data_IF_669206331826
#
_entry.id   IF_669206331826
#
_cell.length_a   1.000
_cell.length_b   1.000
_cell.length_c   1.000
_cell.angle_alpha   90.00
_cell.angle_beta   90.00
_cell.angle_gamma   90.00
#
_symmetry.space_group_name_H-M   'P 1'
#
loop_
_entity.id
_entity.type
_entity.pdbx_description
1 polymer ?
#
# COMPACT_ATOMS: atom_id res chain seq x y z
N UNK A 1 -6.64 21.84 12.13
CA UNK A 1 -6.42 22.61 13.77
C UNK A 1 -6.30 21.21 15.04
N UNK A 2 -7.75 21.36 15.71
CA UNK A 2 -6.71 20.31 16.56
C UNK A 2 -7.08 18.65 15.84
N UNK A 3 -7.96 18.64 15.52
CA UNK A 3 -8.29 17.16 14.95
C UNK A 3 -6.48 16.87 13.81
N UNK A 4 -6.25 17.86 12.98
CA UNK A 4 -5.15 17.50 12.75
C UNK A 4 -3.71 17.23 13.13
N UNK A 5 -4.10 17.90 14.74
CA UNK A 5 -2.68 17.63 14.93
C UNK A 5 -2.84 15.86 16.29
N UNK A 6 -4.52 16.11 16.85
CA UNK A 6 -4.44 14.58 16.66
C UNK A 6 -4.29 13.48 16.48
N UNK A 7 -4.75 13.86 14.85
CA UNK A 7 -4.02 12.76 13.63
C UNK A 7 -2.68 12.36 13.74
N UNK A 8 -1.71 13.70 13.83
CA UNK A 8 -0.22 13.51 13.32
C UNK A 8 -0.09 12.83 14.72
N UNK A 9 -0.18 12.86 15.88
CA UNK A 9 0.50 12.42 17.10
C UNK A 9 -0.17 10.82 16.98
N UNK A 10 -1.13 10.79 16.72
CA UNK A 10 -1.43 9.19 16.62
C UNK A 10 -1.05 8.21 15.51
N UNK A 11 -0.78 9.16 14.16
CA UNK A 11 0.18 8.45 13.89
C UNK A 11 1.52 8.13 13.80
N UNK A 12 2.31 9.43 14.43
CA UNK A 12 3.29 8.97 14.87
C UNK A 12 3.28 7.74 16.24
N UNK A 13 2.53 7.86 16.77
CA UNK A 13 2.35 6.68 18.34
C UNK A 13 2.22 5.63 17.29
N UNK A 14 1.80 5.16 16.20
CA UNK A 14 1.62 3.89 15.76
C UNK A 14 3.27 3.20 15.17
N UNK A 15 3.74 4.26 14.42
CA UNK A 15 5.10 4.35 13.85
C UNK A 15 6.18 3.84 14.77
N UNK A 16 6.10 4.69 16.15
CA UNK A 16 7.07 3.93 17.13
C UNK A 16 6.52 2.63 17.47
N UNK A 17 5.23 2.66 17.67
CA UNK A 17 4.73 0.90 18.27
C UNK A 17 5.10 0.20 17.27
N UNK A 18 5.07 -0.04 15.94
CA UNK A 18 5.50 -0.36 14.81
C UNK A 18 7.10 -0.68 15.27
N UNK A 19 7.87 0.27 15.22
CA UNK A 19 9.43 0.25 15.49
C UNK A 19 9.73 -0.69 16.12
N UNK A 20 8.93 -0.79 17.44
CA UNK A 20 9.16 -1.31 18.87
C UNK A 20 9.21 -2.61 18.65
N UNK A 21 7.39 -2.76 18.07
CA UNK A 21 7.24 -4.67 17.56
C UNK A 21 9.04 -5.11 16.87
N UNK A 22 9.26 -4.31 15.39
CA UNK A 22 10.11 -4.69 15.05
C UNK A 22 10.94 -5.55 15.57
N UNK A 23 12.12 -4.30 16.96
CA UNK A 23 13.07 -4.77 17.37
C UNK A 23 12.80 -5.63 18.25
N UNK A 24 11.37 -6.11 18.93
CA UNK A 24 11.26 -7.34 19.27
C UNK A 24 10.94 -8.58 18.88
N UNK A 25 11.27 -8.21 17.65
CA UNK A 25 11.10 -9.29 16.61
C UNK A 25 12.00 -10.01 15.87
N UNK A 26 13.38 -8.85 16.16
CA UNK A 26 14.88 -9.02 15.02
C UNK A 26 14.41 -8.33 14.47
N UNK A 27 13.12 -7.87 13.82
CA UNK A 27 13.10 -7.46 12.47
C UNK A 27 13.64 -6.00 11.71
N UNK A 28 14.11 -6.06 10.26
CA UNK A 28 14.82 -4.56 10.08
C UNK A 28 13.79 -3.53 9.60
N UNK A 29 13.19 -2.44 10.00
CA UNK A 29 11.92 -1.68 9.73
C UNK A 29 12.50 -1.63 8.17
N UNK A 30 13.58 -0.44 8.06
CA UNK A 30 14.20 -0.49 6.46
C UNK A 30 14.08 -1.53 5.32
N UNK A 31 14.49 -2.75 6.06
CA UNK A 31 14.40 -3.37 5.17
C UNK A 31 12.96 -4.24 4.41
N UNK A 32 12.30 -4.26 5.48
CA UNK A 32 10.60 -4.71 5.17
C UNK A 32 10.03 -3.56 4.17
N UNK A 33 10.38 -2.93 4.84
CA UNK A 33 9.34 -1.42 3.76
C UNK A 33 9.68 -1.63 2.53
N UNK A 34 11.18 -1.39 2.49
CA UNK A 34 11.44 -1.81 1.05
C UNK A 34 11.01 -3.01 0.35
N UNK A 35 11.34 -4.22 0.58
CA UNK A 35 10.23 -4.79 -0.01
C UNK A 35 9.15 -4.89 0.20
N UNK A 36 8.02 -4.61 0.88
CA UNK A 36 6.47 -3.84 0.33
C UNK A 36 6.87 -3.09 -0.10
N UNK A 37 7.62 -2.17 -0.41
CA UNK A 37 7.22 -0.83 -1.96
C UNK A 37 7.86 -1.85 -3.01
N UNK A 38 8.37 -2.41 -3.20
CA UNK A 38 8.85 -3.65 -4.21
C UNK A 38 7.54 -4.38 -4.63
N UNK A 39 6.94 -5.10 -3.75
CA UNK A 39 5.73 -5.54 -3.99
C UNK A 39 4.82 -4.70 -4.23
N UNK A 40 4.33 -3.69 -3.62
CA UNK A 40 3.38 -2.66 -4.35
C UNK A 40 3.70 -2.43 -5.63
N UNK A 41 4.81 -1.45 -5.58
CA UNK A 41 5.45 -1.33 -7.26
C UNK A 41 4.71 -2.53 -8.42
N UNK A 42 5.57 -3.33 -8.05
CA UNK A 42 5.18 -4.97 -9.25
C UNK A 42 3.45 -4.94 -9.31
N UNK A 43 2.90 -4.82 -8.29
CA UNK A 43 1.02 -4.85 -8.45
C UNK A 43 0.75 -3.49 -9.09
N UNK A 44 0.43 -2.67 -8.55
CA UNK A 44 0.28 -1.78 -9.56
C UNK A 44 1.04 -1.81 -10.80
N UNK A 45 2.03 -1.86 -11.90
CA UNK A 45 2.35 -2.25 -13.02
C UNK A 45 1.45 -3.49 -13.61
N UNK A 46 1.44 -4.18 -12.87
CA UNK A 46 -0.01 -5.38 -13.05
C UNK A 46 -1.67 -4.34 -12.97
N UNK A 47 -1.70 -4.29 -12.21
CA UNK A 47 -3.12 -2.94 -12.24
C UNK A 47 -2.97 -2.58 -13.87
N UNK A 48 -1.73 -2.05 -13.99
CA UNK A 48 -1.80 -1.20 -15.22
C UNK A 48 -1.89 -1.86 -16.57
N UNK A 49 -0.98 -2.96 -16.62
CA UNK A 49 -1.28 -3.99 -17.92
C UNK A 49 -2.61 -4.61 -18.05
N UNK A 50 -3.06 -5.22 -16.59
CA UNK A 50 -4.83 -5.67 -16.61
C UNK A 50 -5.57 -4.51 -17.11
N UNK A 51 -5.27 -3.30 -16.71
CA UNK A 51 -6.56 -2.21 -17.31
C UNK A 51 -6.20 -1.82 -18.38
N UNK A 52 -5.45 -2.24 -19.26
CA UNK A 52 -5.21 -2.05 -20.56
C UNK A 52 -5.63 -2.88 -21.49
N UNK A 53 -5.26 -4.55 -20.89
CA UNK A 53 -5.86 -5.44 -21.58
C UNK A 53 -6.90 -5.78 -21.88
N UNK A 54 -8.21 -5.02 -20.93
CA UNK A 54 -9.62 -4.86 -21.19
C UNK A 54 -10.01 -3.78 -20.99
N UNK A 55 -9.14 -2.92 -21.67
CA UNK A 55 -9.95 -1.25 -21.99
C UNK A 55 -10.43 -0.65 -21.12
N UNK A 56 -9.63 -0.64 -19.33
CA UNK A 56 -10.57 -0.24 -18.72
C UNK A 56 -9.27 1.36 -18.83
N UNK A 57 -9.76 2.43 -18.22
CA UNK A 57 -9.61 3.72 -18.27
C UNK A 57 -9.42 3.79 -16.44
N UNK A 58 -7.89 3.94 -16.17
CA UNK A 58 -7.61 3.96 -14.86
C UNK A 58 -8.03 5.54 -14.75
N UNK A 59 -7.99 6.60 -15.19
CA UNK A 59 -8.68 7.82 -14.81
C UNK A 59 -9.93 8.33 -14.60
N UNK A 60 -10.72 7.19 -15.20
CA UNK A 60 -12.25 7.44 -14.96
C UNK A 60 -12.44 5.97 -13.81
N UNK A 61 -12.13 4.72 -14.30
CA UNK A 61 -12.58 3.81 -13.47
C UNK A 61 -13.26 3.64 -12.14
N UNK A 62 -14.56 3.07 -11.85
CA UNK A 62 -15.07 3.04 -10.94
C UNK A 62 -14.20 1.83 -9.36
N UNK A 63 -14.32 2.10 -8.74
CA UNK A 63 -13.88 1.68 -7.38
C UNK A 63 -13.66 -0.18 -7.64
N UNK A 64 -15.02 -0.56 -7.79
CA UNK A 64 -15.14 -1.99 -7.79
C UNK A 64 -14.71 -2.02 -9.34
N UNK A 65 -14.36 -1.67 -10.45
CA UNK A 65 -13.41 -1.76 -11.68
C UNK A 65 -11.95 -1.34 -10.93
N UNK A 66 -11.38 -0.94 -10.21
CA UNK A 66 -9.97 -0.77 -9.75
C UNK A 66 -9.64 -2.09 -8.55
N UNK A 67 -10.74 -2.29 -7.54
CA UNK A 67 -10.46 -3.39 -7.06
C UNK A 67 -10.64 -4.92 -7.57
N UNK A 68 -11.25 -4.46 -8.94
CA UNK A 68 -11.28 -5.70 -9.65
C UNK A 68 -9.80 -6.40 -9.79
N UNK A 69 -9.03 -4.85 -10.48
CA UNK A 69 -7.56 -4.67 -11.08
C UNK A 69 -7.04 -5.50 -10.21
N UNK A 70 -6.83 -5.00 -9.01
CA UNK A 70 -5.87 -5.08 -7.66
C UNK A 70 -5.98 -6.44 -7.26
N UNK A 71 -7.38 -6.93 -7.43
CA UNK A 71 -7.54 -8.65 -7.19
C UNK A 71 -6.73 -9.55 -7.81
N UNK A 72 -6.98 -9.24 -9.42
CA UNK A 72 -6.44 -10.12 -10.32
C UNK A 72 -4.55 -9.84 -10.01
N UNK A 73 -4.33 -8.71 -9.88
CA UNK A 73 -2.82 -8.26 -9.46
C UNK A 73 -2.24 -9.17 -8.34
N UNK A 74 -3.11 -9.46 -7.39
CA UNK A 74 -2.95 -10.13 -6.62
C UNK A 74 -2.64 -11.36 -6.34
N UNK A 75 -2.86 -11.69 -7.53
CA UNK A 75 -3.23 -13.52 -8.30
C UNK A 75 -1.66 -14.04 -9.02
N UNK A 76 -1.44 -12.91 -9.49
CA UNK A 76 -0.05 -13.51 -9.71
C UNK A 76 1.27 -13.54 -9.62
#
# INVERSE_FOLDING_TARGET
AQDSEAVIEEYGDLLFTMVSLARHLGINSEQSLRLATQKFESRISQVIRFAESQGIDLTIATDNEKNGLWDQAKSV
#
